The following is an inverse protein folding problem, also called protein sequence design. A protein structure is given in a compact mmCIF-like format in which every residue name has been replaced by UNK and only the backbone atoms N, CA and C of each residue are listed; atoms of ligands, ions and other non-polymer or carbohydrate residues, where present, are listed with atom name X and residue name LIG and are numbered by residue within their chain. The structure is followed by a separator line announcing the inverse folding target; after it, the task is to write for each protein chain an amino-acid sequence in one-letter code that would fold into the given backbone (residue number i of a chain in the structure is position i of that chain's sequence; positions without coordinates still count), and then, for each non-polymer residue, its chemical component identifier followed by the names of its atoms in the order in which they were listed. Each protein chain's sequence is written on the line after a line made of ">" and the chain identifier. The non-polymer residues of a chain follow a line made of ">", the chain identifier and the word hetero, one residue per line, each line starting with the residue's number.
data_IF_106580517389
#
_entry.id   IF_106580517389
#
_cell.length_a   1.000
_cell.length_b   1.000
_cell.length_c   1.000
_cell.angle_alpha   90.00
_cell.angle_beta   90.00
_cell.angle_gamma   90.00
#
_symmetry.space_group_name_H-M   'P 1'
#
loop_
_entity.id
_entity.type
_entity.pdbx_description
1 polymer ?
#
# COMPACT_ATOMS: atom_id res chain seq x y z
N UNK A 1 -6.53 -22.84 -14.95
CA UNK A 1 -7.99 -21.78 -14.77
C UNK A 1 -7.39 -20.36 -14.52
N UNK A 2 -7.39 -18.92 -14.50
CA UNK A 2 -6.83 -17.85 -13.89
C UNK A 2 -7.96 -17.80 -12.55
N UNK A 3 -7.26 -17.19 -11.93
CA UNK A 3 -7.75 -16.54 -10.19
C UNK A 3 -8.92 -15.47 -10.80
N UNK A 4 -9.63 -15.93 -10.50
CA UNK A 4 -10.69 -14.99 -10.59
C UNK A 4 -10.67 -13.61 -9.46
N UNK A 5 -10.37 -12.46 -9.77
CA UNK A 5 -10.53 -10.53 -9.12
C UNK A 5 -11.49 -10.07 -9.13
N UNK A 6 -12.21 -9.57 -7.96
CA UNK A 6 -12.66 -8.62 -7.83
C UNK A 6 -11.79 -7.37 -6.88
N UNK A 7 -11.99 -6.00 -7.63
CA UNK A 7 -11.44 -5.26 -7.15
C UNK A 7 -12.03 -4.12 -6.91
N UNK A 8 -11.87 -3.60 -5.44
CA UNK A 8 -12.55 -2.86 -4.44
C UNK A 8 -11.63 -1.60 -4.53
N UNK A 9 -12.00 -0.33 -5.25
CA UNK A 9 -11.47 1.08 -5.19
C UNK A 9 -10.21 1.55 -6.61
N UNK A 10 -10.62 2.06 -7.30
CA UNK A 10 -9.41 2.26 -8.39
C UNK A 10 -8.73 3.46 -7.89
N UNK A 11 -8.55 3.96 -7.15
CA UNK A 11 -7.80 5.26 -6.41
C UNK A 11 -6.25 4.77 -7.17
N UNK A 12 -5.46 5.24 -6.22
CA UNK A 12 -3.42 5.42 -6.66
C UNK A 12 -3.16 3.86 -6.38
N UNK A 13 -3.66 3.46 -5.41
CA UNK A 13 -3.24 1.86 -5.15
C UNK A 13 -4.05 0.94 -6.24
N UNK A 14 -5.16 0.83 -5.98
CA UNK A 14 -6.26 0.21 -7.55
C UNK A 14 -5.55 0.03 -8.82
N UNK A 15 -5.07 1.00 -9.08
CA UNK A 15 -4.94 1.36 -10.28
C UNK A 15 -3.58 0.62 -10.52
N UNK A 16 -2.56 0.87 -9.59
CA UNK A 16 -1.08 0.12 -9.96
C UNK A 16 -1.70 -1.31 -9.73
N UNK A 17 -2.41 -2.11 -8.53
CA UNK A 17 -2.31 -3.64 -8.89
C UNK A 17 -2.86 -3.72 -10.14
N UNK A 18 -3.93 -3.27 -10.55
CA UNK A 18 -4.71 -3.24 -12.17
C UNK A 18 -3.96 -3.18 -13.10
N UNK A 19 -3.24 -2.79 -13.12
CA UNK A 19 -1.86 -2.26 -14.32
C UNK A 19 -0.63 -3.89 -13.90
N UNK A 20 -0.52 -4.68 -12.99
CA UNK A 20 0.16 -5.20 -12.99
C UNK A 20 -0.26 -6.37 -13.08
N UNK A 21 -1.71 -6.81 -12.95
CA UNK A 21 -2.53 -8.25 -13.12
C UNK A 21 -3.25 -7.93 -14.50
N UNK A 22 -2.93 -6.95 -15.14
CA UNK A 22 -3.28 -6.49 -16.24
C UNK A 22 -2.08 -7.71 -17.47
N UNK A 23 -0.96 -7.64 -17.02
CA UNK A 23 0.08 -8.21 -17.66
C UNK A 23 0.59 -9.67 -17.39
N UNK A 24 -0.57 -10.41 -16.33
CA UNK A 24 -0.29 -11.91 -16.16
C UNK A 24 -1.53 -12.44 -16.29
N UNK A 25 -1.30 -13.39 -16.75
CA UNK A 25 -2.35 -14.83 -17.70
C UNK A 25 -2.75 -15.42 -16.32
N UNK A 26 -2.32 -15.49 -15.27
CA UNK A 26 -2.74 -16.43 -14.02
C UNK A 26 -3.57 -15.61 -13.45
N UNK A 27 -4.21 -14.19 -13.44
CA UNK A 27 -5.18 -13.32 -13.23
C UNK A 27 -6.04 -13.23 -13.96
N UNK A 28 -7.73 -13.09 -13.42
CA UNK A 28 -8.29 -12.60 -14.18
C UNK A 28 -9.58 -11.17 -13.73
N UNK A 29 -9.18 -10.11 -14.03
CA UNK A 29 -10.02 -9.01 -13.22
C UNK A 29 -11.64 -9.20 -13.54
N UNK A 30 -12.40 -9.38 -13.23
CA UNK A 30 -13.63 -9.66 -13.60
C UNK A 30 -14.56 -8.23 -13.64
N UNK A 31 -14.50 -7.57 -12.10
CA UNK A 31 -14.95 -6.53 -11.96
C UNK A 31 -14.15 -5.64 -11.06
N UNK A 32 -14.39 -3.90 -11.19
CA UNK A 32 -14.05 -3.43 -10.66
C UNK A 32 -14.83 -2.19 -9.94
N UNK A 33 -15.21 -2.27 -8.47
CA UNK A 33 -16.07 -1.37 -7.58
C UNK A 33 -15.04 -0.08 -7.76
N UNK A 34 -16.02 1.43 -7.85
CA UNK A 34 -15.57 2.78 -7.90
C UNK A 34 -16.44 3.25 -7.34
N UNK A 35 -16.14 4.04 -6.65
CA UNK A 35 -17.35 4.95 -6.10
C UNK A 35 -17.80 6.05 -7.03
N UNK A 36 -17.52 6.45 -7.63
CA UNK A 36 -17.30 7.36 -8.98
C UNK A 36 -18.33 6.95 -9.75
N UNK A 37 -19.65 7.45 -10.32
CA UNK A 37 -20.76 7.31 -10.77
C UNK A 37 -20.54 7.34 -12.43
N UNK A 38 -19.78 7.79 -12.96
CA UNK A 38 -19.20 7.64 -14.37
C UNK A 38 -18.11 6.90 -14.83
N UNK A 39 -18.54 6.06 -15.65
CA UNK A 39 -17.85 4.99 -15.92
C UNK A 39 -16.47 5.63 -17.03
N UNK A 40 -16.86 6.46 -18.05
CA UNK A 40 -16.20 6.66 -18.92
C UNK A 40 -14.61 7.92 -17.90
N UNK A 41 -15.29 8.54 -16.86
CA UNK A 41 -14.22 8.96 -15.55
C UNK A 41 -13.44 8.05 -15.09
N UNK A 42 -13.92 6.89 -14.47
CA UNK A 42 -12.85 5.60 -14.37
C UNK A 42 -11.96 5.50 -15.61
N UNK A 43 -12.32 5.17 -16.34
CA UNK A 43 -11.82 4.52 -17.91
C UNK A 43 -10.56 5.17 -18.15
N UNK A 44 -11.10 7.04 -17.93
CA UNK A 44 -10.11 7.75 -18.52
C UNK A 44 -9.02 7.93 -17.39
N UNK A 45 -9.32 8.19 -16.10
CA UNK A 45 -8.32 7.78 -14.97
C UNK A 45 -7.35 6.42 -15.07
N UNK A 46 -7.90 5.11 -15.61
CA UNK A 46 -6.93 4.05 -15.78
C UNK A 46 -6.13 4.16 -17.16
N UNK A 47 -6.59 4.61 -18.34
CA UNK A 47 -6.26 4.65 -19.02
C UNK A 47 -4.60 5.73 -18.92
N UNK A 48 -4.99 6.68 -18.02
CA UNK A 48 -3.96 7.88 -18.28
C UNK A 48 -4.02 8.21 -16.26
N UNK A 49 -2.71 7.92 -16.05
CA UNK A 49 -2.07 8.67 -14.73
C UNK A 49 -0.85 9.28 -15.49
N UNK A 50 -0.59 10.15 -14.43
CA UNK A 50 0.48 11.32 -14.23
C UNK A 50 1.73 10.55 -13.74
N UNK A 51 1.92 9.50 -12.82
CA UNK A 51 2.77 8.55 -12.12
C UNK A 51 3.21 7.62 -12.80
N UNK A 52 2.45 6.75 -13.27
CA UNK A 52 2.48 5.63 -14.28
C UNK A 52 2.04 5.37 -15.31
N UNK A 53 2.02 6.83 -16.11
CA UNK A 53 2.10 7.02 -18.03
C UNK A 53 0.85 6.39 -17.92
N UNK A 54 0.57 6.36 -19.28
CA UNK A 54 -0.65 5.63 -20.39
C UNK A 54 -0.58 4.34 -20.24
N UNK A 55 -1.82 3.50 -20.30
CA UNK A 55 -1.64 2.26 -20.67
C UNK A 55 -1.89 2.13 -22.40
N UNK A 56 -0.62 1.53 -22.72
CA UNK A 56 -0.59 0.85 -24.08
C UNK A 56 -1.79 0.33 -24.60
N UNK A 57 -2.50 -0.45 -24.32
CA UNK A 57 -3.84 -1.56 -24.32
C UNK A 57 -4.93 -0.58 -24.07
N UNK A 58 -5.56 0.28 -24.42
CA UNK A 58 -6.77 1.10 -23.23
C UNK A 58 -7.79 0.32 -23.52
N UNK A 59 -8.46 0.48 -22.29
CA UNK A 59 -9.42 0.42 -22.27
C UNK A 59 -10.68 1.55 -22.79
N UNK A 60 -11.88 1.13 -23.54
CA UNK A 60 -13.04 1.54 -23.63
C UNK A 60 -14.10 1.00 -23.61
N UNK A 61 -15.54 1.68 -23.10
CA UNK A 61 -16.42 1.64 -22.69
C UNK A 61 -17.82 0.80 -24.03
N UNK A 62 -18.07 -0.24 -23.44
CA UNK A 62 -18.61 -0.91 -24.63
C UNK A 62 -20.56 -1.01 -24.17
N UNK A 63 -20.26 -1.27 -22.81
CA UNK A 63 -21.80 -1.01 -22.81
C UNK A 63 -21.85 -0.10 -21.10
N UNK A 64 -23.15 0.39 -20.91
CA UNK A 64 -23.02 1.06 -19.53
C UNK A 64 -22.39 0.98 -18.80
N UNK A 65 -22.07 -0.52 -17.59
CA UNK A 65 -21.45 -0.94 -16.57
C UNK A 65 -19.90 -1.63 -17.12
N UNK A 66 -19.75 -1.80 -18.62
CA UNK A 66 -18.52 -2.66 -18.80
C UNK A 66 -17.57 -1.44 -19.64
N UNK A 67 -15.98 -2.05 -19.55
CA UNK A 67 -14.63 -1.76 -20.43
C UNK A 67 -14.23 -2.76 -20.82
N UNK A 68 -13.71 -2.28 -21.86
CA UNK A 68 -13.17 -3.74 -22.89
C UNK A 68 -11.72 -2.88 -22.95
N UNK A 69 -10.81 -4.17 -23.13
CA UNK A 69 -9.48 -3.87 -23.90
C UNK A 69 -9.29 -4.87 -24.98
N UNK A 70 -8.10 -5.26 -25.47
CA UNK A 70 -8.09 -6.16 -26.35
C UNK A 70 -7.85 -7.76 -26.16
N UNK A 71 -7.09 -7.39 -24.47
CA UNK A 71 -7.41 -8.54 -23.38
C UNK A 71 -7.98 -8.71 -22.52
N UNK A 72 -9.49 -7.99 -22.12
CA UNK A 72 -9.98 -8.05 -21.08
C UNK A 72 -11.20 -7.30 -21.10
N UNK A 73 -12.20 -7.80 -20.44
CA UNK A 73 -13.27 -7.66 -20.46
C UNK A 73 -13.98 -7.60 -19.39
N UNK A 74 -14.24 -6.20 -18.08
CA UNK A 74 -14.27 -6.42 -17.11
C UNK A 74 -15.76 -5.26 -16.54
N UNK A 75 -16.27 -5.87 -15.86
CA UNK A 75 -17.57 -4.95 -15.23
C UNK A 75 -17.06 -3.84 -13.66
N UNK A 76 -17.70 -2.60 -14.48
CA UNK A 76 -17.95 -1.63 -13.87
C UNK A 76 -18.73 -1.32 -12.42
N UNK A 77 -18.79 -1.37 -11.02
CA UNK A 77 -20.14 -1.57 -10.66
C UNK A 77 -19.28 0.14 -9.81
N UNK A 78 -20.18 0.36 -8.45
CA UNK A 78 -19.92 1.91 -7.91
C UNK A 78 -20.82 1.64 -6.47
N UNK A 79 -21.01 0.19 -5.72
CA UNK A 79 -21.63 0.08 -4.71
C UNK A 79 -20.61 0.74 -3.51
N UNK A 80 -21.18 1.34 -2.78
CA UNK A 80 -20.87 2.57 -1.55
C UNK A 80 -20.40 1.27 -0.36
N UNK A 81 -21.02 0.40 -0.49
CA UNK A 81 -21.32 -0.93 0.79
C UNK A 81 -20.49 -2.04 0.29
N UNK A 82 -19.12 -2.58 0.40
CA UNK A 82 -18.75 -3.58 0.68
C UNK A 82 -19.60 -4.82 -0.02
N UNK A 83 -20.51 -5.33 1.03
CA UNK A 83 -21.26 -6.26 1.00
C UNK A 83 -22.39 -6.07 0.23
N UNK A 84 -22.48 -5.11 -1.24
CA UNK A 84 -22.85 -5.30 -1.72
C UNK A 84 -22.48 -5.78 -3.08
N UNK A 85 -21.04 -6.22 -3.36
CA UNK A 85 -20.17 -6.98 -4.49
C UNK A 85 -21.01 -8.23 -4.45
N UNK A 86 -21.02 -8.32 -5.39
CA UNK A 86 -21.62 -9.63 -6.27
C UNK A 86 -20.11 -10.65 -6.59
N UNK A 87 -19.92 -11.54 -5.63
CA UNK A 87 -18.56 -12.30 -5.46
C UNK A 87 -18.62 -13.72 -5.47
N UNK A 88 -19.92 -14.13 -6.57
CA UNK A 88 -20.14 -15.19 -7.05
C UNK A 88 -19.44 -15.95 -7.76
N UNK A 89 -18.29 -16.88 -8.03
CA UNK A 89 -17.27 -17.80 -8.51
C UNK A 89 -16.43 -16.36 -8.61
N UNK A 90 -16.06 -15.72 -7.89
CA UNK A 90 -15.14 -15.06 -7.46
C UNK A 90 -13.71 -15.74 -6.20
N UNK A 91 -12.61 -15.85 -6.57
CA UNK A 91 -11.51 -16.28 -6.01
C UNK A 91 -11.05 -15.18 -4.83
N UNK A 92 -10.60 -14.32 -5.05
CA UNK A 92 -10.08 -12.76 -4.31
C UNK A 92 -10.66 -11.52 -4.14
N UNK A 93 -10.89 -10.94 -3.44
CA UNK A 93 -11.12 -9.84 -3.53
C UNK A 93 -9.83 -8.66 -2.94
N UNK A 94 -9.60 -7.82 -3.51
CA UNK A 94 -8.83 -7.20 -3.38
C UNK A 94 -9.34 -5.94 -2.67
N UNK A 95 -9.66 -5.37 -1.42
CA UNK A 95 -9.56 -4.01 -0.86
C UNK A 95 -8.73 -3.06 -1.52
N UNK A 96 -8.72 -2.30 -1.73
CA UNK A 96 -7.65 -1.01 -2.36
C UNK A 96 -8.75 0.23 -2.05
N UNK A 97 -10.01 0.54 -1.57
CA UNK A 97 -10.98 1.52 -1.46
C UNK A 97 -10.12 2.42 -0.22
N UNK A 98 -9.56 2.20 0.74
CA UNK A 98 -9.24 2.84 1.54
C UNK A 98 -10.07 3.35 2.69
N UNK A 99 -10.94 2.15 2.25
CA UNK A 99 -12.12 2.79 3.76
C UNK A 99 -11.88 1.30 5.03
N UNK A 100 -12.44 1.81 6.02
CA UNK A 100 -12.27 0.89 6.64
C UNK A 100 -13.94 -0.09 6.96
N UNK A 101 -13.53 -1.27 6.58
CA UNK A 101 -14.97 -2.28 6.41
C UNK A 101 -14.53 -2.83 7.95
N UNK A 102 -15.76 -3.09 8.58
CA UNK A 102 -15.84 -4.36 9.43
C UNK A 102 -15.78 -5.76 9.59
N UNK A 103 -14.54 -6.29 10.11
CA UNK A 103 -14.07 -7.55 9.54
C UNK A 103 -15.35 -8.59 9.51
N UNK A 104 -16.21 -8.37 10.32
CA UNK A 104 -17.69 -9.03 10.89
C UNK A 104 -17.92 -8.89 9.21
N UNK A 105 -17.94 -8.22 8.61
CA UNK A 105 -18.79 -7.97 7.48
C UNK A 105 -18.21 -8.74 6.11
N UNK A 106 -16.64 -8.73 6.23
CA UNK A 106 -15.27 -9.12 5.51
C UNK A 106 -15.48 -10.47 5.71
N UNK A 107 -15.67 -11.24 6.88
CA UNK A 107 -15.75 -12.42 7.17
C UNK A 107 -16.75 -13.35 6.71
N UNK A 108 -17.87 -12.18 6.56
CA UNK A 108 -19.44 -13.29 5.68
C UNK A 108 -19.23 -12.45 4.20
N UNK A 109 -18.44 -12.51 3.53
CA UNK A 109 -18.40 -11.98 1.92
C UNK A 109 -18.35 -13.95 1.63
N UNK A 110 -18.66 -14.08 0.73
CA UNK A 110 -18.62 -15.39 -0.08
C UNK A 110 -17.69 -15.41 -1.09
N UNK A 111 -16.32 -14.84 -0.59
CA UNK A 111 -15.13 -14.97 -1.13
C UNK A 111 -14.26 -16.18 -1.07
N UNK A 112 -13.10 -16.99 -1.63
CA UNK A 112 -11.98 -17.68 -0.58
C UNK A 112 -11.01 -16.44 0.44
N UNK A 113 -11.01 -15.55 -0.47
CA UNK A 113 -9.60 -14.74 0.09
C UNK A 113 -9.94 -12.99 0.03
N UNK A 114 -9.42 -12.44 1.19
CA UNK A 114 -9.73 -11.06 1.12
C UNK A 114 -8.09 -10.34 1.19
N UNK A 115 -7.67 -9.92 0.52
CA UNK A 115 -6.19 -9.02 0.39
C UNK A 115 -6.53 -7.45 1.14
N UNK A 116 -6.53 -6.76 1.74
CA UNK A 116 -6.64 -5.32 2.29
C UNK A 116 -5.14 -4.75 1.85
N UNK A 117 -5.29 -3.65 1.34
CA UNK A 117 -4.11 -2.72 1.65
C UNK A 117 -4.03 -1.79 2.39
N UNK A 118 -4.38 -1.96 3.26
CA UNK A 118 -3.92 -1.13 4.57
C UNK A 118 -3.98 -2.12 5.98
N UNK A 119 -3.51 -1.72 6.79
CA UNK A 119 -2.74 -2.22 8.12
C UNK A 119 -4.15 -2.39 8.77
N UNK A 120 -4.58 -3.85 9.60
CA UNK A 120 -5.44 -4.32 9.64
C UNK A 120 -5.20 -5.07 11.29
N UNK A 121 -5.07 -4.99 12.57
CA UNK A 121 -4.74 -5.30 13.45
C UNK A 121 -5.45 -6.30 14.10
N UNK A 122 -6.83 -7.31 13.26
CA UNK A 122 -7.42 -7.62 14.07
C UNK A 122 -7.79 -8.95 12.41
N UNK A 123 -7.03 -8.83 11.62
CA UNK A 123 -6.90 -9.28 10.31
C UNK A 123 -6.11 -11.09 10.89
N UNK A 124 -6.26 -12.26 9.88
CA UNK A 124 -5.91 -13.16 10.03
C UNK A 124 -4.68 -13.19 9.95
N UNK A 125 -4.07 -12.22 9.57
CA UNK A 125 -2.34 -12.12 8.86
C UNK A 125 -2.39 -11.14 8.36
N UNK A 126 -1.21 -9.59 9.15
CA UNK A 126 -0.70 -8.62 8.21
C UNK A 126 0.67 -9.47 7.79
N UNK A 127 1.15 -8.97 6.42
CA UNK A 127 2.10 -10.03 5.73
C UNK A 127 3.08 -8.76 5.28
N UNK A 128 4.03 -8.99 5.53
CA UNK A 128 5.36 -7.54 4.64
C UNK A 128 6.34 -9.02 4.39
N UNK A 129 6.43 -9.13 2.84
CA UNK A 129 7.39 -9.95 2.17
C UNK A 129 8.90 -9.77 2.54
N UNK A 130 9.31 -10.56 2.71
CA UNK A 130 11.04 -10.78 3.23
C UNK A 130 10.89 -10.70 4.59
N UNK A 131 9.68 -10.62 5.57
CA UNK A 131 9.80 -10.08 6.90
C UNK A 131 9.21 -11.67 7.51
N UNK A 132 7.79 -11.79 6.87
CA UNK A 132 6.92 -13.01 7.81
C UNK A 132 5.89 -13.44 6.67
N UNK A 133 6.14 -13.90 5.88
CA UNK A 133 5.89 -14.74 4.22
C UNK A 133 5.44 -16.13 4.60
N UNK A 134 6.24 -16.33 5.08
CA UNK A 134 6.71 -18.17 5.84
C UNK A 134 5.47 -17.86 6.61
N UNK A 135 4.95 -17.10 6.82
CA UNK A 135 3.64 -17.63 8.09
C UNK A 135 2.29 -17.84 7.59
N UNK A 136 1.88 -17.16 6.16
CA UNK A 136 1.03 -17.46 5.29
C UNK A 136 0.33 -18.96 5.59
N UNK A 137 -0.50 -19.23 6.16
CA UNK A 137 -1.35 -20.27 5.96
C UNK A 137 -2.66 -20.00 4.86
N UNK A 138 -2.51 -20.04 4.09
CA UNK A 138 -3.40 -20.11 2.58
C UNK A 138 -4.70 -20.88 3.25
N UNK A 139 -4.68 -21.87 4.02
CA UNK A 139 -6.52 -22.77 4.32
C UNK A 139 -6.91 -22.17 5.35
N UNK A 140 -6.25 -21.31 6.39
CA UNK A 140 -6.64 -20.88 7.72
C UNK A 140 -7.05 -19.55 7.40
N UNK A 141 -6.13 -18.44 6.61
CA UNK A 141 -6.22 -17.55 6.42
C UNK A 141 -7.11 -16.52 5.49
N UNK A 142 -8.15 -16.50 5.56
CA UNK A 142 -8.77 -15.63 4.69
C UNK A 142 -8.74 -14.62 4.44
N UNK A 143 -8.13 -13.08 5.68
CA UNK A 143 -8.67 -11.41 5.69
C UNK A 143 -6.91 -11.64 5.88
N UNK A 144 -6.25 -10.86 4.78
CA UNK A 144 -4.86 -11.03 4.49
C UNK A 144 -4.40 -9.35 3.97
N UNK A 145 -4.06 -9.27 5.38
CA UNK A 145 -3.32 -7.32 5.30
C UNK A 145 -1.93 -7.25 4.75
N UNK A 146 -1.97 -6.84 3.43
CA UNK A 146 -0.67 -6.02 3.30
C UNK A 146 0.19 -4.94 3.91
N UNK A 147 -0.39 -4.91 4.88
CA UNK A 147 0.01 -3.56 6.18
C UNK A 147 0.24 -1.87 4.98
N UNK A 148 1.15 -1.58 5.68
CA UNK A 148 1.06 0.18 5.08
C UNK A 148 2.78 0.24 4.08
N UNK A 149 2.33 0.96 3.36
CA UNK A 149 3.82 1.74 2.60
C UNK A 149 4.74 1.87 3.38
N UNK A 150 4.61 2.16 4.40
CA UNK A 150 6.03 3.11 5.22
C UNK A 150 6.17 1.58 6.07
N UNK A 151 5.46 0.85 6.47
CA UNK A 151 6.00 -0.45 7.27
C UNK A 151 6.34 -1.79 6.33
N UNK A 152 6.03 -1.74 5.17
CA UNK A 152 6.35 -2.49 3.92
C UNK A 152 7.67 -1.70 4.08
N UNK A 153 7.99 -0.59 3.58
CA UNK A 153 9.65 -0.39 3.24
C UNK A 153 10.06 -0.28 4.35
N UNK A 154 9.87 -0.37 5.46
CA UNK A 154 10.82 -0.49 6.84
C UNK A 154 11.08 -1.53 7.39
N UNK A 155 10.80 -2.27 8.01
CA UNK A 155 10.54 -3.72 8.11
C UNK A 155 11.61 -4.71 8.08
N UNK A 156 11.71 -4.97 6.47
CA UNK A 156 13.00 -5.81 6.03
C UNK A 156 14.07 -5.00 6.31
N UNK A 157 13.89 -3.74 6.09
CA UNK A 157 15.60 -3.25 7.08
C UNK A 157 15.70 -3.29 8.27
N UNK A 158 14.74 -2.82 9.27
CA UNK A 158 14.65 -2.91 10.77
C UNK A 158 15.33 -4.54 10.80
N UNK A 159 14.55 -5.60 10.46
CA UNK A 159 14.65 -7.05 10.38
C UNK A 159 16.03 -7.55 10.16
N UNK A 160 16.83 -6.73 9.20
CA UNK A 160 18.12 -6.85 8.39
C UNK A 160 18.79 -6.37 9.47
N UNK A 161 18.98 -5.53 10.47
CA UNK A 161 19.38 -4.89 11.48
C UNK A 161 19.70 -5.75 12.92
N UNK A 162 17.72 -5.97 13.05
CA UNK A 162 17.84 -6.81 14.35
C UNK A 162 18.19 -8.35 14.33
N UNK A 163 18.09 -8.97 13.83
CA UNK A 163 18.37 -10.58 13.49
C UNK A 163 20.03 -10.53 13.67
N UNK A 164 20.68 -9.44 13.64
CA UNK A 164 22.03 -9.84 13.87
C UNK A 164 22.92 -8.89 15.16
N UNK A 165 22.06 -7.91 14.85
CA UNK A 165 22.79 -6.70 15.78
C UNK A 165 21.76 -6.38 17.29
N UNK A 166 20.76 -6.94 17.25
CA UNK A 166 19.65 -6.65 18.45
C UNK A 166 19.37 -5.14 18.44
N UNK A 167 17.83 -4.39 17.59
CA UNK A 167 17.80 -2.97 18.35
C UNK A 167 17.35 -3.09 19.74
N UNK A 168 17.70 -2.58 20.46
CA UNK A 168 17.33 -1.61 21.67
C UNK A 168 16.18 -0.61 21.74
N UNK A 169 16.83 0.57 20.80
CA UNK A 169 15.51 1.58 20.23
C UNK A 169 16.07 2.33 19.61
N UNK A 170 15.26 3.15 18.86
CA UNK A 170 15.24 3.90 17.76
C UNK A 170 14.07 5.34 17.61
N UNK A 171 14.80 5.52 16.53
CA UNK A 171 13.95 7.07 15.82
C UNK A 171 13.61 6.78 14.73
N UNK A 172 12.13 6.66 14.23
CA UNK A 172 12.15 6.63 12.24
C UNK A 172 11.67 8.50 12.08
N UNK A 173 11.95 9.25 11.21
CA UNK A 173 11.30 10.07 10.18
C UNK A 173 10.80 10.05 8.99
N UNK A 174 9.71 9.49 8.53
CA UNK A 174 9.16 9.53 6.88
C UNK A 174 9.23 10.66 6.55
N UNK A 175 9.55 10.54 5.88
CA UNK A 175 9.31 11.90 4.46
C UNK A 175 8.50 11.28 3.04
N UNK A 176 7.27 11.80 3.30
CA UNK A 176 5.88 11.56 2.62
C UNK A 176 5.25 12.06 1.47
N UNK A 177 5.59 11.49 0.20
CA UNK A 177 4.54 12.51 -0.83
C UNK A 177 3.21 12.83 -0.49
N UNK A 178 2.86 13.37 -1.39
CA UNK A 178 1.37 13.99 -1.05
C UNK A 178 0.34 12.98 -1.14
N UNK A 179 -0.80 13.35 -0.30
CA UNK A 179 -2.09 12.13 -0.28
C UNK A 179 -3.45 13.11 -0.53
N UNK A 180 -4.56 12.35 -1.46
CA UNK A 180 -5.18 12.50 -2.11
C UNK A 180 -5.87 14.03 -1.23
N UNK A 181 -6.34 13.37 -0.13
CA UNK A 181 -7.23 14.32 0.91
C UNK A 181 -6.59 15.64 1.18
N UNK A 182 -4.82 15.96 1.12
CA UNK A 182 -4.52 17.36 1.32
C UNK A 182 -4.99 18.34 0.19
N UNK A 183 -5.64 19.52 0.88
CA UNK A 183 -5.45 20.89 -0.05
C UNK A 183 -4.32 20.86 -0.90
N UNK A 184 -4.60 21.63 -2.13
CA UNK A 184 -3.65 21.68 -3.11
C UNK A 184 -3.14 23.34 -2.70
N UNK A 185 -4.29 24.18 -2.36
CA UNK A 185 -4.50 25.54 -2.44
C UNK A 185 -4.74 25.70 -0.66
N UNK A 186 -4.70 26.60 0.00
CA UNK A 186 -5.34 27.01 1.55
C UNK A 186 -6.81 26.92 1.82
N UNK A 187 -6.83 26.23 2.57
CA UNK A 187 -9.04 26.04 2.32
C UNK A 187 -8.74 25.32 4.29
N UNK A 188 -10.04 25.19 4.17
CA UNK A 188 -10.66 24.78 5.44
C UNK A 188 -10.45 22.94 5.16
N UNK A 189 -10.27 22.83 5.99
CA UNK A 189 -9.90 20.67 6.32
C UNK A 189 -11.39 20.00 6.61
N UNK A 190 -11.20 19.29 5.58
CA UNK A 190 -12.67 18.55 6.27
C UNK A 190 -12.31 16.80 6.36
N UNK A 191 -12.19 16.75 7.52
CA UNK A 191 -11.63 15.44 7.85
C UNK A 191 -12.52 14.03 7.39
N UNK A 192 -11.73 13.37 6.82
CA UNK A 192 -12.31 11.96 6.06
C UNK A 192 -12.98 11.38 7.07
N UNK A 193 -14.34 11.01 7.01
CA UNK A 193 -15.12 9.95 7.62
C UNK A 193 -14.41 8.74 8.22
N UNK A 194 -13.25 8.26 7.10
CA UNK A 194 -12.56 6.71 6.55
C UNK A 194 -11.15 7.13 8.05
N UNK A 195 -10.88 7.67 8.28
CA UNK A 195 -9.70 8.01 9.37
C UNK A 195 -9.62 8.56 10.37
N UNK A 196 -9.27 7.53 11.91
CA UNK A 196 -9.14 8.17 13.00
C UNK A 196 -8.00 9.10 13.24
N UNK A 197 -8.32 10.46 12.12
CA UNK A 197 -6.77 10.96 12.66
C UNK A 197 -7.28 12.08 13.46
N UNK A 198 -6.79 12.84 14.75
CA UNK A 198 -7.14 13.88 15.14
C UNK A 198 -7.01 15.11 14.41
N UNK A 199 -7.74 16.52 14.99
CA UNK A 199 -7.73 16.76 13.80
C UNK A 199 -6.23 17.80 13.33
N UNK A 200 -6.05 17.58 12.17
CA UNK A 200 -4.85 17.62 11.55
C UNK A 200 -4.93 19.14 10.80
N UNK A 201 -5.26 20.25 10.97
CA UNK A 201 -5.76 21.61 10.72
C UNK A 201 -4.55 22.02 9.88
N UNK A 202 -4.03 21.50 9.69
CA UNK A 202 -2.19 21.93 9.36
C UNK A 202 -2.68 21.27 7.49
N UNK A 203 -3.47 20.12 7.25
CA UNK A 203 -3.69 19.70 6.07
C UNK A 203 -5.00 20.52 5.26
N UNK A 204 -5.18 21.33 6.21
CA UNK A 204 -6.14 22.97 5.08
C UNK A 204 -4.82 23.63 4.53
N UNK A 205 -3.37 23.26 4.54
CA UNK A 205 -2.40 24.13 3.99
C UNK A 205 -2.23 23.78 2.73
N UNK A 206 -1.84 24.50 2.18
CA UNK A 206 -1.65 24.40 0.68
C UNK A 206 0.01 23.00 0.61
N UNK A 207 -0.79 21.93 0.31
CA UNK A 207 0.46 20.97 0.07
C UNK A 207 1.31 21.10 -0.61
N UNK A 208 1.14 22.14 -1.80
CA UNK A 208 2.52 22.11 -3.28
C UNK A 208 3.42 23.09 -2.23
N UNK A 209 2.97 23.97 -1.15
CA UNK A 209 4.08 24.76 -1.16
C UNK A 209 4.68 24.77 0.53
N UNK A 210 4.57 23.67 1.04
CA UNK A 210 4.32 23.88 2.68
C UNK A 210 5.28 22.20 2.94
N UNK A 211 6.23 21.67 3.67
CA UNK A 211 6.46 20.64 4.70
C UNK A 211 5.49 20.56 5.43
N UNK A 212 4.83 20.01 5.60
CA UNK A 212 3.59 19.54 6.92
C UNK A 212 3.72 18.31 7.96
N UNK A 213 4.40 18.83 8.98
CA UNK A 213 4.28 18.09 10.41
C UNK A 213 3.17 17.13 10.38
N UNK A 214 3.39 15.67 10.51
CA UNK A 214 2.24 15.10 11.04
C UNK A 214 2.59 13.89 11.67
N UNK A 215 1.48 13.48 12.08
CA UNK A 215 1.60 12.24 12.81
C UNK A 215 1.66 10.65 11.95
N UNK A 216 2.50 9.30 12.19
CA UNK A 216 2.67 8.21 11.62
C UNK A 216 2.34 6.97 12.62
N UNK A 217 1.64 6.32 11.52
CA UNK A 217 0.82 5.29 12.21
C UNK A 217 1.81 3.57 11.79
N UNK A 218 3.45 3.99 11.33
CA UNK A 218 4.10 3.55 10.52
C UNK A 218 4.63 2.44 11.48
N UNK A 219 4.88 2.98 12.91
CA UNK A 219 4.81 1.57 14.08
C UNK A 219 4.15 1.15 14.56
N UNK A 220 2.55 1.38 14.69
CA UNK A 220 1.97 0.63 14.80
C UNK A 220 1.22 -0.12 13.93
N UNK A 221 1.96 0.18 12.45
CA UNK A 221 1.10 -1.10 11.45
C UNK A 221 2.48 -2.30 11.62
N UNK A 222 4.04 -1.42 11.79
CA UNK A 222 4.84 -2.79 11.84
C UNK A 222 4.97 -3.46 13.34
N UNK A 223 4.04 -3.18 13.93
CA UNK A 223 3.54 -4.09 15.10
C UNK A 223 2.56 -4.99 15.34
N UNK A 224 1.85 -4.81 14.11
CA UNK A 224 1.12 -5.79 13.49
C UNK A 224 1.57 -6.95 12.87
N UNK A 225 2.56 -6.92 12.35
CA UNK A 225 3.67 -7.82 11.57
C UNK A 225 4.90 -8.79 12.42
N UNK A 226 5.20 -7.74 13.10
CA UNK A 226 6.08 -8.23 14.34
C UNK A 226 5.94 -7.47 15.50
N UNK A 227 5.49 -7.99 16.87
CA UNK A 227 5.04 -7.37 17.94
C UNK A 227 6.15 -6.72 18.04
N UNK A 228 7.54 -7.24 18.50
CA UNK A 228 8.96 -6.75 18.73
C UNK A 228 8.62 -5.08 18.76
N UNK A 229 8.24 -4.65 16.95
CA UNK A 229 8.77 -3.20 16.32
C UNK A 229 7.46 -2.46 17.10
N UNK A 230 7.43 -1.93 18.04
CA UNK A 230 6.23 -0.95 18.67
C UNK A 230 6.69 0.30 19.23
N UNK A 231 5.39 1.24 19.64
CA UNK A 231 5.96 2.19 19.92
C UNK A 231 6.57 2.60 21.45
N UNK A 232 6.95 1.19 21.53
CA UNK A 232 8.09 1.55 23.18
C UNK A 232 9.64 1.37 22.89
N UNK A 233 9.50 0.65 21.79
CA UNK A 233 11.35 0.24 21.18
C UNK A 233 11.27 1.32 19.96
N UNK A 234 10.43 1.84 19.37
CA UNK A 234 10.73 2.88 18.41
C UNK A 234 9.68 3.99 18.37
N UNK A 235 10.49 5.29 18.30
CA UNK A 235 9.52 7.04 17.89
C UNK A 235 9.55 6.74 16.53
N UNK A 236 8.38 7.87 15.91
CA UNK A 236 7.88 7.79 14.20
C UNK A 236 7.49 9.15 14.52
N UNK A 237 8.01 10.18 13.54
CA UNK A 237 7.44 11.33 13.14
C UNK A 237 7.12 11.06 11.39
N UNK A 238 6.35 12.12 10.79
CA UNK A 238 6.04 12.24 9.59
C UNK A 238 6.17 13.75 8.80
N UNK A 239 7.05 14.24 7.97
CA UNK A 239 6.89 15.17 7.35
C UNK A 239 6.27 14.90 6.30
N UNK A 240 5.00 15.38 5.43
CA UNK A 240 4.77 15.51 4.13
C UNK A 240 5.61 16.75 3.23
N UNK A 241 6.01 16.47 2.12
CA UNK A 241 6.57 17.01 1.01
C UNK A 241 5.71 17.19 0.06
N UNK A 242 6.13 18.28 -0.84
CA UNK A 242 5.46 18.94 -2.27
C UNK A 242 5.94 18.03 -3.12
N UNK A 243 5.84 16.19 -3.51
CA UNK A 243 6.24 15.70 -4.40
C UNK A 243 5.28 14.54 -4.91
N UNK A 244 5.02 14.43 -6.08
CA UNK A 244 3.75 13.06 -6.18
C UNK A 244 3.74 11.83 -5.72
N UNK A 245 5.15 11.18 -5.69
CA UNK A 245 5.39 10.11 -5.31
C UNK A 245 6.81 9.58 -5.00
N UNK A 246 6.75 8.41 -4.15
CA UNK A 246 8.09 7.64 -3.64
C UNK A 246 8.72 8.71 -2.19
N UNK A 247 8.95 7.79 -1.30
CA UNK A 247 8.81 8.71 0.26
C UNK A 247 10.07 8.49 1.23
N UNK A 248 11.26 9.03 1.76
CA UNK A 248 12.36 8.16 1.92
C UNK A 248 11.84 8.53 3.70
N UNK A 249 12.68 7.55 3.81
CA UNK A 249 12.87 7.07 5.67
C UNK A 249 13.75 6.96 6.24
N UNK A 250 14.21 8.03 6.81
CA UNK A 250 15.28 8.67 7.84
C UNK A 250 14.93 7.36 9.02
N UNK A 251 16.65 6.33 9.54
CA UNK A 251 16.04 5.74 10.73
C UNK A 251 17.55 5.75 11.36
N UNK A 252 17.37 5.95 12.98
CA UNK A 252 18.21 6.03 13.49
C UNK A 252 18.06 4.96 15.17
N UNK A 253 19.09 4.25 14.47
CA UNK A 253 18.36 3.18 15.90
C UNK A 253 20.06 2.75 16.47
N UNK A 254 19.54 2.46 17.87
CA UNK A 254 20.50 1.76 18.82
C UNK A 254 20.82 0.29 19.21
N UNK A 255 21.81 -0.49 18.73
CA UNK A 255 21.88 -1.66 18.65
C UNK A 255 22.49 -2.39 19.81
N UNK A 256 22.25 -3.15 20.53
CA UNK A 256 23.31 -4.00 21.86
C UNK A 256 24.63 -4.47 21.01
N UNK A 257 25.25 -4.38 20.10
CA UNK A 257 26.58 -4.74 19.00
C UNK A 257 26.79 -3.71 18.38
N UNK A 258 28.08 -2.95 18.83
CA UNK A 258 28.54 -1.80 18.29
C UNK A 258 28.56 -1.93 16.30
N UNK A 259 28.36 -1.11 15.93
CA UNK A 259 28.62 -1.68 13.71
C UNK A 259 29.42 -0.30 13.26
N UNK A 260 30.08 -0.56 12.71
CA UNK A 260 30.64 0.09 11.41
C UNK A 260 30.29 0.29 10.06
N UNK A 261 30.02 1.30 9.53
CA UNK A 261 29.76 1.91 8.52
C UNK A 261 29.54 0.22 7.01
N UNK A 262 30.93 -0.05 7.06
CA UNK A 262 31.19 -1.46 6.14
C UNK A 262 30.46 -2.76 6.72
N UNK A 263 30.34 -2.85 7.81
CA UNK A 263 29.53 -4.27 8.24
C UNK A 263 27.81 -4.04 8.14
N UNK A 264 27.47 -2.57 8.22
CA UNK A 264 26.01 -2.73 7.94
C UNK A 264 25.96 -2.35 6.79
N UNK A 265 26.56 -2.20 5.44
CA UNK A 265 26.44 -1.94 4.11
C UNK A 265 26.27 -3.75 3.79
N UNK A 266 27.27 -4.47 4.58
CA UNK A 266 27.47 -6.07 3.75
C UNK A 266 26.53 -6.73 4.27
N UNK A 267 25.19 -6.26 5.50
CA UNK A 267 24.28 -6.76 5.72
C UNK A 267 23.20 -7.01 4.66
N UNK A 268 23.03 -5.43 4.36
CA UNK A 268 22.36 -5.28 2.99
C UNK A 268 22.60 -5.95 2.24
N UNK A 269 23.82 -6.43 1.82
CA UNK A 269 23.96 -6.45 0.32
C UNK A 269 23.84 -8.35 0.63
N UNK A 270 24.08 -8.83 1.56
CA UNK A 270 24.26 -10.15 2.09
C UNK A 270 22.26 -10.63 1.83
N UNK A 271 21.82 -9.88 2.22
CA UNK A 271 20.36 -9.77 2.54
C UNK A 271 19.85 -9.75 0.71
N UNK A 272 20.12 -8.80 0.46
CA UNK A 272 19.59 -8.32 -1.20
C UNK A 272 20.15 -9.47 -2.47
N UNK A 273 20.73 -10.23 -1.94
CA UNK A 273 21.67 -11.84 -2.72
C UNK A 273 20.74 -12.68 -2.45
N UNK A 274 20.48 -12.32 -1.44
CA UNK A 274 19.69 -14.12 -0.55
C UNK A 274 18.35 -14.02 -0.44
N UNK A 275 17.50 -13.04 -0.74
CA UNK A 275 16.05 -12.98 -0.68
C UNK A 275 15.25 -13.72 -1.99
N UNK A 276 14.83 -13.98 -1.77
CA UNK A 276 13.20 -14.74 -1.64
C UNK A 276 12.36 -13.75 -3.29
N UNK A 277 12.31 -12.55 -2.62
CA UNK A 277 11.78 -11.31 -3.69
C UNK A 277 12.37 -10.82 -3.58
N UNK A 278 12.48 -9.73 -4.90
CA UNK A 278 13.43 -8.32 -4.65
C UNK A 278 12.68 -7.41 -4.11
N UNK A 279 12.58 -7.22 -2.92
CA UNK A 279 11.97 -6.67 -1.75
C UNK A 279 13.03 -5.31 -1.66
N UNK A 280 14.59 -5.62 -1.34
CA UNK A 280 15.76 -4.97 -0.60
C UNK A 280 16.88 -4.45 -1.86
N UNK A 281 16.69 -3.67 -2.77
CA UNK A 281 17.95 -3.19 -3.79
C UNK A 281 18.95 -2.18 -3.02
N UNK A 282 19.83 -2.45 -3.28
CA UNK A 282 21.41 -1.48 -2.64
C UNK A 282 21.80 -0.82 -4.37
N UNK A 283 21.44 0.47 -3.24
CA UNK A 283 22.26 1.78 -4.63
C UNK A 283 23.18 2.75 -3.86
N UNK A 284 23.97 2.36 -4.96
CA UNK A 284 25.46 2.82 -4.54
C UNK A 284 25.66 4.80 -4.97
N UNK A 285 24.69 5.03 -6.16
CA UNK A 285 24.16 6.06 -7.06
C UNK A 285 23.92 7.67 -6.55
N UNK A 286 24.04 8.59 -7.11
CA UNK A 286 23.91 9.84 -6.87
C UNK A 286 22.52 9.94 -7.75
N UNK A 287 21.60 9.19 -6.81
CA UNK A 287 20.34 8.90 -7.14
C UNK A 287 18.86 10.34 -6.30
N UNK A 288 17.99 10.80 -7.42
CA UNK A 288 16.73 11.39 -6.15
C UNK A 288 15.72 10.67 -6.43
N UNK A 289 14.29 11.31 -5.66
CA UNK A 289 13.36 10.51 -5.59
C UNK A 289 12.37 9.94 -7.01
N UNK A 290 12.60 11.15 -8.04
CA UNK A 290 12.03 10.79 -9.25
C UNK A 290 12.83 9.43 -10.02
N UNK A 291 13.87 8.87 -9.65
CA UNK A 291 14.37 8.06 -10.19
C UNK A 291 14.12 6.02 -9.84
N UNK A 292 13.23 6.54 -8.77
CA UNK A 292 12.83 5.38 -7.98
C UNK A 292 11.47 5.40 -8.44
N UNK A 293 10.78 5.97 -9.29
CA UNK A 293 9.41 5.90 -9.99
C UNK A 293 9.06 4.80 -10.93
N UNK A 294 8.41 3.51 -10.65
CA UNK A 294 7.81 2.61 -11.75
C UNK A 294 9.03 1.61 -11.15
N UNK A 295 10.00 1.48 -10.38
CA UNK A 295 10.60 0.32 -10.01
C UNK A 295 9.99 -0.20 -9.03
#
# INVERSE_FOLDING_TARGET
>A
MSIKIVLNGAGRIGKSILKQLLNDENFEIVAINEINPSVENIVYSINYDSTYGKLNDKFKVIENSFIQNQKSKIKITNYKDISELNLDGVDILIDASGQKTDLNILRNLKVDKIILTHPQKDADINIVLGVNEDKIDLKNHKIISTSSCNATALLPALKIIDDKKEILCGDIVTIHPLLNHQRVLDGSFVQSATRDVDLNFEFGRSSTQNIIPSQTTTIKACSYVLEKFNSNLISSNSLRVPTDTVGVINVTLFTKESSNKDEIKNLFLEFEKNQKFPIVLNNFEALVSSDFKKE
#
